data_IF_662461512209
#
_entry.id   IF_662461512209
#
_cell.length_a   1.000
_cell.length_b   1.000
_cell.length_c   1.000
_cell.angle_alpha   90.00
_cell.angle_beta   90.00
_cell.angle_gamma   90.00
#
_symmetry.space_group_name_H-M   'P 1'
#
loop_
_entity.id
_entity.type
_entity.pdbx_description
1 polymer ?
#
# COMPACT_ATOMS: atom_id res chain seq x y z
N UNK A 1 -14.51 -13.26 1.90
CA UNK A 1 -13.53 -13.25 0.93
C UNK A 1 -13.36 -14.95 -0.59
N UNK A 2 -13.93 -14.51 -1.43
CA UNK A 2 -13.70 -15.66 -2.57
C UNK A 2 -12.46 -15.89 -2.78
N UNK A 3 -12.25 -17.51 -3.54
CA UNK A 3 -11.03 -17.49 -3.40
C UNK A 3 -10.15 -16.73 -5.05
N UNK A 4 -11.19 -15.78 -5.41
CA UNK A 4 -10.26 -14.74 -6.51
C UNK A 4 -10.12 -13.57 -6.17
N UNK A 5 -10.36 -13.48 -4.60
CA UNK A 5 -10.07 -12.20 -3.72
C UNK A 5 -8.56 -11.96 -3.92
N UNK A 6 -7.88 -10.72 -3.09
CA UNK A 6 -6.73 -10.72 -3.04
C UNK A 6 -6.83 -10.22 -1.42
N UNK A 7 -5.85 -10.88 -0.67
CA UNK A 7 -5.23 -11.13 0.53
C UNK A 7 -5.24 -9.64 1.19
N UNK A 8 -4.57 -8.52 0.42
CA UNK A 8 -3.85 -7.28 0.35
C UNK A 8 -5.35 -6.67 -1.17
N UNK A 9 -6.33 -6.22 -1.07
CA UNK A 9 -7.16 -5.57 -1.82
C UNK A 9 -7.08 -4.01 -2.22
N UNK A 10 -7.24 -3.38 -3.29
CA UNK A 10 -7.08 -2.03 -3.78
C UNK A 10 -8.04 -1.33 -2.79
N UNK A 11 -7.29 -0.15 -2.31
CA UNK A 11 -8.69 0.74 -1.81
C UNK A 11 -8.91 1.83 -2.82
N UNK A 12 -10.47 2.09 -3.05
CA UNK A 12 -10.59 3.21 -3.98
C UNK A 12 -10.36 4.57 -3.54
N UNK A 13 -10.78 5.55 -4.09
CA UNK A 13 -10.53 6.78 -3.71
C UNK A 13 -11.55 7.04 -2.97
N UNK A 14 -12.77 6.78 -2.82
CA UNK A 14 -14.08 6.68 -1.86
C UNK A 14 -13.47 5.76 -0.67
N UNK A 15 -12.88 5.05 -0.52
CA UNK A 15 -12.36 4.74 0.79
C UNK A 15 -12.93 2.85 0.84
N UNK A 16 -13.32 2.56 -0.29
CA UNK A 16 -13.97 1.32 -0.04
C UNK A 16 -13.25 0.07 -1.05
N UNK A 17 -12.80 -0.99 -0.07
CA UNK A 17 -12.32 -1.87 -0.55
C UNK A 17 -12.44 -2.06 -2.00
N UNK A 18 -11.94 -3.30 -2.54
CA UNK A 18 -11.83 -3.15 -4.23
C UNK A 18 -11.21 -5.03 -4.09
N UNK A 19 -11.91 -5.92 -3.74
CA UNK A 19 -11.09 -7.39 -3.52
C UNK A 19 -10.62 -7.72 -4.45
N UNK A 20 -11.40 -7.63 -5.97
CA UNK A 20 -10.76 -8.39 -7.10
C UNK A 20 -9.61 -7.54 -7.75
N UNK A 21 -9.28 -6.50 -7.04
CA UNK A 21 -8.16 -5.73 -7.25
C UNK A 21 -6.79 -6.05 -6.25
N UNK A 22 -5.49 -6.32 -6.68
CA UNK A 22 -4.66 -6.22 -5.98
C UNK A 22 -4.31 -5.34 -5.57
N UNK A 23 -3.76 -4.53 -4.01
CA UNK A 23 -2.90 -3.34 -3.72
C UNK A 23 -1.34 -3.45 -4.65
N UNK A 24 -1.51 -1.89 -5.40
CA UNK A 24 -0.27 -1.67 -6.30
C UNK A 24 1.16 -1.49 -5.53
N UNK A 25 1.90 -1.74 -5.84
CA UNK A 25 3.72 -1.63 -5.24
C UNK A 25 3.50 -0.75 -4.98
N UNK A 26 3.50 0.87 -6.24
CA UNK A 26 3.21 2.20 -6.05
C UNK A 26 2.72 2.94 -4.89
N UNK A 27 1.51 2.32 -4.46
CA UNK A 27 0.49 2.69 -3.37
C UNK A 27 1.34 2.47 -2.37
N UNK A 28 2.13 1.01 -2.12
CA UNK A 28 2.47 0.57 -0.75
C UNK A 28 4.16 1.60 -0.38
N UNK A 29 4.60 1.93 -1.66
CA UNK A 29 5.52 2.60 -1.75
C UNK A 29 5.56 4.13 -1.56
N UNK A 30 4.34 4.74 -1.60
CA UNK A 30 3.58 6.25 -1.37
C UNK A 30 3.21 6.36 -0.19
N UNK A 31 2.78 4.94 0.57
CA UNK A 31 2.74 5.24 2.16
C UNK A 31 3.43 4.88 2.99
N UNK A 32 5.06 3.69 2.59
CA UNK A 32 6.23 4.42 2.84
C UNK A 32 6.37 5.77 3.21
N UNK A 33 6.59 6.23 2.17
CA UNK A 33 7.29 7.68 2.01
C UNK A 33 6.62 8.41 2.71
N UNK A 34 5.09 8.34 2.94
CA UNK A 34 4.28 8.78 4.07
C UNK A 34 4.74 8.86 4.98
N UNK A 35 5.11 7.49 5.94
CA UNK A 35 4.99 7.33 7.20
C UNK A 35 6.67 7.80 7.51
N UNK A 36 7.68 7.49 6.70
CA UNK A 36 8.71 8.36 7.02
C UNK A 36 9.03 9.61 6.92
N UNK A 37 8.07 10.33 5.93
CA UNK A 37 8.10 11.95 6.12
C UNK A 37 7.16 12.40 7.54
N UNK A 38 6.52 11.64 8.17
CA UNK A 38 5.11 11.63 9.18
C UNK A 38 6.23 11.34 10.35
N UNK A 39 7.37 10.40 10.45
CA UNK A 39 7.66 9.87 11.38
C UNK A 39 9.27 10.93 11.70
N UNK A 40 9.68 11.77 10.48
CA UNK A 40 10.88 12.24 10.21
C UNK A 40 11.87 11.53 10.83
N UNK A 41 11.92 10.46 9.62
CA UNK A 41 13.20 9.23 9.59
C UNK A 41 14.09 9.74 8.49
N UNK A 42 15.70 9.74 9.18
CA UNK A 42 16.10 10.46 7.68
C UNK A 42 16.65 9.17 7.00
N UNK A 43 16.28 9.57 5.59
CA UNK A 43 16.73 8.37 4.56
C UNK A 43 15.39 8.36 3.52
N UNK A 44 16.06 7.41 2.23
CA UNK A 44 14.89 7.19 1.53
C UNK A 44 14.86 5.23 1.74
N UNK A 45 13.41 4.74 2.34
CA UNK A 45 13.29 4.07 2.02
C UNK A 45 11.89 2.90 1.27
N UNK A 46 12.05 1.91 0.75
CA UNK A 46 11.91 1.24 -0.03
C UNK A 46 11.24 -0.17 0.04
N UNK A 47 10.33 -0.87 -0.77
CA UNK A 47 9.35 -1.84 -0.56
C UNK A 47 10.52 -2.99 -0.45
N UNK A 48 11.96 -2.94 -1.09
CA UNK A 48 13.37 -3.70 -1.26
C UNK A 48 13.74 -3.88 0.36
N UNK A 49 13.53 -2.35 1.01
CA UNK A 49 14.07 -2.84 2.66
C UNK A 49 13.28 -3.85 3.46
N UNK A 50 12.38 -4.60 3.05
CA UNK A 50 11.33 -5.42 3.70
C UNK A 50 11.15 -6.27 3.46
#
# INVERSE_FOLDING_TARGET
MSEEDFLFPAIGANGVLQPGEPLSHDTVQAWIDEAVAGAQIPGTFSTHCY
#
